data_IF_943170568719
#
_entry.id   IF_943170568719
#
_cell.length_a   1.000
_cell.length_b   1.000
_cell.length_c   1.000
_cell.angle_alpha   90.00
_cell.angle_beta   90.00
_cell.angle_gamma   90.00
#
_symmetry.space_group_name_H-M   'P 1'
#
loop_
_entity.id
_entity.type
_entity.pdbx_description
1 polymer ?
#
# COMPACT_ATOMS: atom_id res chain seq x y z
N UNK A 1 -58.63 -29.48 28.22
CA UNK A 1 -59.34 -28.83 27.05
C UNK A 1 -58.66 -27.37 27.58
N UNK A 2 -58.13 -26.48 26.54
CA UNK A 2 -57.78 -26.72 24.91
C UNK A 2 -56.44 -25.44 24.89
N UNK A 3 -55.43 -26.18 24.58
CA UNK A 3 -54.26 -25.64 23.70
C UNK A 3 -54.91 -24.41 22.34
N UNK A 4 -53.84 -23.08 22.68
CA UNK A 4 -53.46 -22.16 21.23
C UNK A 4 -52.75 -20.50 21.65
N UNK A 5 -51.51 -20.56 21.40
CA UNK A 5 -50.77 -20.43 20.37
C UNK A 5 -51.14 -20.06 19.27
N UNK A 6 -51.20 -18.85 18.88
CA UNK A 6 -51.04 -18.08 17.85
C UNK A 6 -49.94 -17.31 16.71
N UNK A 7 -49.34 -18.34 16.21
CA UNK A 7 -48.23 -17.55 15.22
C UNK A 7 -48.61 -17.05 14.24
N UNK A 8 -48.14 -15.31 14.20
CA UNK A 8 -47.41 -14.88 12.47
C UNK A 8 -48.01 -15.09 11.56
N UNK A 9 -48.84 -14.33 10.71
CA UNK A 9 -48.69 -13.87 9.10
C UNK A 9 -48.58 -12.95 8.64
N UNK A 10 -47.35 -12.38 7.66
CA UNK A 10 -47.32 -11.34 6.85
C UNK A 10 -48.61 -11.02 5.98
N UNK A 11 -48.68 -10.01 5.35
CA UNK A 11 -48.43 -10.11 3.71
C UNK A 11 -48.37 -8.31 3.64
N UNK A 12 -47.21 -8.76 2.27
CA UNK A 12 -46.71 -8.05 1.37
C UNK A 12 -47.54 -6.19 1.05
N UNK A 13 -47.02 -5.19 0.91
CA UNK A 13 -46.87 -4.55 -0.57
C UNK A 13 -46.44 -3.12 -0.15
N UNK A 14 -45.83 -2.62 -1.53
CA UNK A 14 -45.62 -1.34 -2.04
C UNK A 14 -44.55 -0.68 -1.85
N UNK A 15 -43.92 -0.63 -2.61
CA UNK A 15 -42.38 0.61 -2.76
C UNK A 15 -42.76 1.58 -3.52
N UNK A 16 -42.54 2.72 -4.00
CA UNK A 16 -42.11 3.93 -4.75
C UNK A 16 -40.56 4.39 -5.24
N UNK A 17 -40.44 3.77 -6.48
CA UNK A 17 -39.08 4.23 -7.00
C UNK A 17 -38.39 5.96 -6.64
N UNK A 18 -37.47 5.82 -6.43
CA UNK A 18 -36.24 7.09 -6.69
C UNK A 18 -35.25 6.72 -7.48
N UNK A 19 -35.34 7.38 -8.55
CA UNK A 19 -34.07 7.07 -9.69
C UNK A 19 -33.30 8.47 -9.57
N UNK A 20 -32.11 7.81 -8.96
CA UNK A 20 -30.74 8.92 -9.03
C UNK A 20 -29.93 8.11 -10.12
N UNK A 21 -29.22 9.38 -10.78
CA UNK A 21 -28.17 9.08 -12.25
C UNK A 21 -27.00 8.61 -11.26
N UNK A 22 -26.08 7.73 -11.60
CA UNK A 22 -24.79 7.91 -11.23
C UNK A 22 -23.88 7.65 -12.33
N UNK A 23 -22.79 9.15 -12.49
CA UNK A 23 -22.52 9.35 -13.39
C UNK A 23 -21.17 8.29 -13.64
N UNK A 24 -20.53 8.41 -14.38
CA UNK A 24 -19.39 7.80 -14.72
C UNK A 24 -18.22 7.90 -14.26
N UNK A 25 -17.20 6.92 -13.70
CA UNK A 25 -15.72 7.30 -13.64
C UNK A 25 -15.19 5.87 -13.12
N UNK A 26 -14.76 5.13 -14.32
CA UNK A 26 -13.06 4.74 -14.72
C UNK A 26 -11.74 4.87 -13.07
N UNK A 27 -11.40 3.66 -12.84
CA UNK A 27 -10.44 2.99 -13.00
C UNK A 27 -10.22 1.98 -12.24
N UNK A 28 -10.30 0.64 -12.76
CA UNK A 28 -8.55 -0.43 -12.97
C UNK A 28 -7.81 -0.14 -11.81
N UNK A 29 -8.41 -1.38 -11.06
CA UNK A 29 -6.97 -2.10 -10.22
C UNK A 29 -8.24 -3.26 -9.95
N UNK A 30 -7.42 -4.65 -10.92
CA UNK A 30 -7.69 -6.03 -10.89
C UNK A 30 -6.60 -6.61 -10.69
N UNK A 31 -5.82 -6.92 -9.38
CA UNK A 31 -4.90 -7.96 -8.99
C UNK A 31 -5.69 -9.33 -9.40
N UNK A 32 -5.20 -10.04 -10.43
CA UNK A 32 -4.95 -11.79 -10.67
C UNK A 32 -4.25 -12.16 -11.27
N UNK A 33 -3.18 -13.27 -9.96
CA UNK A 33 -3.08 -14.33 -10.15
C UNK A 33 -3.51 -14.86 -10.86
N UNK A 34 -3.71 -15.82 -11.95
CA UNK A 34 -3.87 -16.90 -12.32
C UNK A 34 -2.91 -17.61 -13.28
N UNK A 35 -1.56 -18.40 -12.60
CA UNK A 35 -1.46 -19.25 -13.21
C UNK A 35 -1.82 -20.24 -13.93
N UNK A 36 -2.50 -20.42 -15.12
CA UNK A 36 -3.00 -21.45 -16.05
C UNK A 36 -2.45 -21.78 -17.25
N UNK A 37 -1.61 -23.31 -16.67
CA UNK A 37 -1.05 -23.98 -18.21
C UNK A 37 -2.12 -24.63 -18.62
N UNK A 38 -2.33 -24.25 -19.86
CA UNK A 38 -3.29 -25.21 -20.65
C UNK A 38 -2.63 -24.53 -22.44
N UNK A 39 -2.55 -26.22 -22.73
CA UNK A 39 -2.25 -26.31 -24.59
C UNK A 39 -3.43 -25.40 -25.62
N UNK A 40 -2.75 -25.35 -26.62
CA UNK A 40 -3.27 -25.87 -28.08
C UNK A 40 -4.58 -24.84 -28.13
N UNK A 41 -4.70 -24.23 -29.53
CA UNK A 41 -5.05 -24.76 -31.23
C UNK A 41 -5.10 -23.20 -31.93
N UNK A 42 -4.21 -23.75 -33.00
CA UNK A 42 -4.51 -23.29 -34.46
C UNK A 42 -5.10 -21.40 -34.83
N UNK A 43 -5.38 -21.06 -35.67
CA UNK A 43 -5.79 -20.14 -37.16
C UNK A 43 -5.90 -19.23 -36.67
N UNK A 44 -5.19 -18.04 -38.05
CA UNK A 44 -4.69 -18.00 -39.31
C UNK A 44 -4.76 -16.99 -39.15
N UNK A 45 -2.85 -17.21 -40.17
CA UNK A 45 -2.59 -15.58 -41.19
C UNK A 45 -1.67 -16.05 -42.15
N UNK A 46 -2.32 -16.26 -43.24
CA UNK A 46 -1.42 -17.06 -44.40
C UNK A 46 -0.22 -16.32 -45.66
N UNK A 47 0.24 -16.93 -46.34
CA UNK A 47 1.00 -16.62 -47.41
C UNK A 47 2.64 -16.45 -47.02
N UNK A 48 3.27 -17.39 -47.74
CA UNK A 48 3.71 -17.88 -48.99
C UNK A 48 4.14 -18.91 -49.43
N UNK A 49 3.53 -19.45 -50.22
CA UNK A 49 4.09 -20.27 -51.63
C UNK A 49 5.76 -20.27 -51.38
N UNK A 50 5.70 -21.47 -51.26
CA UNK A 50 6.62 -22.46 -52.26
C UNK A 50 6.67 -23.84 -52.44
N UNK A 51 5.99 -24.99 -52.68
CA UNK A 51 5.96 -25.20 -53.96
C UNK A 51 7.42 -26.88 -53.84
N UNK A 52 6.27 -28.08 -53.59
CA UNK A 52 6.75 -29.19 -53.36
C UNK A 52 8.15 -29.99 -53.48
N UNK A 53 8.16 -30.87 -52.78
CA UNK A 53 9.68 -32.25 -53.14
C UNK A 53 8.86 -33.47 -54.03
N UNK A 54 9.50 -33.87 -55.06
CA UNK A 54 9.52 -35.46 -55.59
C UNK A 54 10.39 -35.37 -56.50
N UNK A 55 11.05 -36.29 -56.70
CA UNK A 55 11.36 -37.49 -57.91
C UNK A 55 11.81 -38.61 -57.11
N UNK A 56 11.16 -39.84 -57.43
CA UNK A 56 11.38 -41.21 -56.85
C UNK A 56 11.86 -41.65 -58.99
N UNK A 57 12.70 -42.26 -58.97
CA UNK A 57 12.54 -42.80 -60.73
C UNK A 57 13.18 -44.22 -59.88
N UNK A 58 12.89 -45.89 -59.61
CA UNK A 58 13.29 -46.48 -60.57
C UNK A 58 12.63 -47.17 -61.46
N UNK A 59 13.64 -47.61 -62.58
CA UNK A 59 13.10 -48.53 -63.63
C UNK A 59 14.52 -49.12 -64.25
N UNK A 60 14.66 -50.22 -63.99
CA UNK A 60 14.39 -51.29 -64.83
C UNK A 60 14.79 -51.71 -65.96
N UNK A 61 15.97 -52.38 -66.36
CA UNK A 61 14.91 -53.35 -67.63
C UNK A 61 16.86 -53.19 -69.01
N UNK A 62 17.22 -54.28 -68.56
CA UNK A 62 17.87 -55.20 -69.69
C UNK A 62 17.27 -54.80 -71.32
N UNK A 63 18.17 -55.02 -72.38
CA UNK A 63 18.49 -55.83 -73.55
C UNK A 63 19.81 -55.92 -74.08
N UNK A 64 19.59 -56.64 -74.05
CA UNK A 64 20.78 -56.79 -75.53
C UNK A 64 20.60 -57.22 -77.17
N UNK A 65 20.77 -56.45 -78.14
CA UNK A 65 20.85 -57.55 -79.48
C UNK A 65 21.84 -56.67 -80.19
N UNK A 66 23.03 -56.90 -80.92
CA UNK A 66 23.03 -57.88 -82.07
C UNK A 66 22.57 -57.74 -83.12
N UNK A 67 23.27 -57.30 -84.19
CA UNK A 67 23.77 -57.76 -85.72
C UNK A 67 25.11 -57.06 -86.08
N UNK A 68 26.23 -57.37 -86.71
CA UNK A 68 26.53 -57.82 -87.74
C UNK A 68 27.10 -57.45 -89.10
N UNK A 69 28.14 -57.57 -89.54
CA UNK A 69 28.86 -57.86 -90.98
C UNK A 69 30.10 -57.53 -90.43
N UNK A 70 30.99 -58.76 -90.74
CA UNK A 70 32.46 -59.07 -91.46
C UNK A 70 33.16 -58.33 -91.52
N UNK A 71 34.08 -57.49 -91.30
CA UNK A 71 35.55 -57.60 -91.95
C UNK A 71 36.38 -58.40 -90.89
N UNK A 72 37.20 -59.18 -91.66
CA UNK A 72 38.29 -60.59 -91.63
C UNK A 72 40.16 -59.40 -91.74
N UNK A 73 40.01 -59.26 -90.76
CA UNK A 73 41.52 -58.94 -89.94
C UNK A 73 41.83 -59.41 -88.82
N UNK A 74 42.76 -60.74 -88.73
CA UNK A 74 43.90 -60.46 -88.13
C UNK A 74 44.52 -59.64 -87.15
N UNK A 75 44.30 -59.62 -86.06
CA UNK A 75 44.86 -58.62 -84.59
C UNK A 75 45.63 -59.45 -84.63
N UNK A 76 47.11 -59.77 -84.76
CA UNK A 76 47.99 -60.42 -84.24
C UNK A 76 48.01 -60.00 -83.18
N UNK A 77 48.14 -61.15 -82.03
CA UNK A 77 48.97 -60.91 -80.55
C UNK A 77 50.43 -60.49 -80.29
N UNK A 78 50.65 -59.41 -81.41
CA UNK A 78 51.65 -58.62 -81.17
C UNK A 78 51.93 -58.21 -79.75
N UNK A 79 52.88 -58.99 -79.32
CA UNK A 79 54.01 -58.32 -78.24
C UNK A 79 54.59 -57.10 -78.81
N UNK A 80 54.19 -55.85 -78.83
CA UNK A 80 55.12 -54.78 -79.48
C UNK A 80 56.31 -54.97 -78.73
N UNK A 81 57.50 -54.90 -78.86
CA UNK A 81 58.89 -55.21 -78.10
C UNK A 81 58.76 -53.73 -78.23
N UNK A 82 58.24 -52.44 -77.53
CA UNK A 82 58.31 -51.44 -77.00
C UNK A 82 59.76 -50.88 -77.68
N UNK A 83 60.19 -49.97 -79.02
CA UNK A 83 61.52 -49.51 -79.16
C UNK A 83 62.11 -49.04 -77.76
N UNK A 84 63.14 -49.12 -77.68
CA UNK A 84 64.13 -48.55 -76.82
C UNK A 84 64.01 -47.66 -76.23
N UNK A 85 63.76 -46.60 -77.28
CA UNK A 85 63.40 -45.55 -77.35
C UNK A 85 62.07 -44.76 -76.25
N UNK A 86 60.94 -46.19 -77.02
CA UNK A 86 59.58 -46.01 -76.06
C UNK A 86 59.63 -46.00 -74.51
N UNK A 87 60.22 -47.20 -74.34
CA UNK A 87 60.85 -47.35 -72.63
C UNK A 87 61.34 -46.64 -72.09
N UNK A 88 62.49 -45.76 -72.88
CA UNK A 88 63.64 -45.17 -71.83
C UNK A 88 62.56 -43.40 -71.94
N UNK A 89 61.09 -43.19 -72.91
CA UNK A 89 60.38 -42.42 -72.78
C UNK A 89 59.42 -42.41 -72.00
N UNK A 90 59.11 -43.86 -71.23
CA UNK A 90 58.04 -44.20 -70.59
C UNK A 90 58.78 -43.85 -69.35
N UNK A 91 60.12 -44.28 -69.13
CA UNK A 91 61.09 -43.89 -67.78
C UNK A 91 61.42 -42.98 -67.43
N UNK A 92 61.42 -41.73 -68.52
CA UNK A 92 61.48 -40.70 -68.30
C UNK A 92 60.19 -39.76 -67.92
N UNK A 93 58.95 -40.21 -68.50
CA UNK A 93 57.55 -39.53 -67.67
C UNK A 93 57.24 -40.39 -66.68
N UNK A 94 58.23 -41.74 -66.01
CA UNK A 94 58.16 -41.69 -64.57
C UNK A 94 58.75 -41.02 -63.70
N UNK A 95 60.05 -40.86 -64.11
CA UNK A 95 60.52 -39.99 -63.05
C UNK A 95 60.02 -38.54 -63.49
N UNK A 96 59.55 -37.66 -64.11
CA UNK A 96 58.57 -36.29 -64.17
C UNK A 96 57.12 -36.72 -63.53
N UNK A 97 56.86 -37.33 -63.40
CA UNK A 97 55.80 -37.82 -62.81
C UNK A 97 55.65 -37.81 -61.18
N UNK A 98 56.89 -38.52 -60.66
CA UNK A 98 57.66 -38.61 -59.31
C UNK A 98 57.98 -37.18 -58.93
N UNK A 99 59.28 -36.73 -60.12
CA UNK A 99 59.28 -35.37 -59.14
C UNK A 99 58.18 -34.49 -59.37
N UNK A 100 57.21 -34.83 -59.97
CA UNK A 100 55.63 -33.79 -60.17
C UNK A 100 55.14 -34.46 -58.38
N UNK A 101 54.79 -35.68 -58.47
CA UNK A 101 54.53 -36.33 -56.86
C UNK A 101 54.94 -35.68 -56.02
N UNK A 102 56.64 -35.74 -55.70
CA UNK A 102 57.38 -35.34 -54.78
C UNK A 102 57.28 -33.60 -54.40
N UNK A 103 57.08 -32.62 -55.30
CA UNK A 103 56.62 -31.53 -55.73
C UNK A 103 55.24 -31.02 -54.50
N UNK A 104 54.42 -31.81 -54.81
CA UNK A 104 53.27 -31.62 -54.51
C UNK A 104 52.67 -32.27 -53.30
N UNK A 105 53.81 -33.00 -52.76
CA UNK A 105 54.14 -33.54 -51.61
C UNK A 105 54.42 -32.43 -50.28
N UNK A 106 55.60 -31.87 -50.86
CA UNK A 106 56.37 -30.98 -50.12
C UNK A 106 55.12 -29.62 -49.88
N UNK A 107 54.52 -29.55 -51.42
CA UNK A 107 53.35 -28.38 -51.18
C UNK A 107 52.21 -28.61 -50.41
N UNK A 108 51.99 -30.08 -49.58
CA UNK A 108 51.01 -30.16 -48.83
C UNK A 108 51.53 -30.02 -48.09
N UNK A 109 52.94 -30.12 -47.60
CA UNK A 109 53.68 -30.36 -46.44
C UNK A 109 53.73 -29.04 -45.77
N UNK A 110 54.04 -28.20 -46.44
CA UNK A 110 54.49 -26.95 -46.65
C UNK A 110 52.74 -26.24 -46.20
N UNK A 111 51.93 -25.98 -46.72
CA UNK A 111 50.55 -25.93 -46.45
C UNK A 111 49.75 -26.23 -45.52
N UNK A 112 50.43 -27.38 -44.52
CA UNK A 112 50.25 -27.59 -43.24
C UNK A 112 50.50 -26.84 -42.06
N UNK A 113 52.19 -27.06 -42.37
CA UNK A 113 52.94 -26.46 -41.49
C UNK A 113 52.45 -24.72 -41.34
N UNK A 114 52.20 -23.81 -42.61
CA UNK A 114 51.79 -22.49 -42.94
C UNK A 114 50.37 -22.26 -42.14
N UNK A 115 49.30 -23.22 -42.17
CA UNK A 115 48.24 -23.62 -41.49
C UNK A 115 48.18 -23.48 -39.91
N UNK A 116 49.39 -24.30 -39.72
CA UNK A 116 49.53 -24.82 -37.86
C UNK A 116 50.04 -23.26 -37.39
N UNK A 117 50.86 -22.44 -38.54
CA UNK A 117 51.47 -21.05 -37.73
C UNK A 117 50.43 -20.14 -37.85
N UNK A 118 49.55 -20.24 -39.12
CA UNK A 118 48.09 -19.51 -39.03
C UNK A 118 47.43 -19.61 -37.83
N UNK A 119 47.00 -20.32 -37.85
CA UNK A 119 46.39 -20.89 -36.63
C UNK A 119 47.22 -20.48 -35.12
N UNK A 120 48.32 -20.72 -35.01
CA UNK A 120 48.79 -20.22 -33.92
C UNK A 120 49.03 -19.18 -33.02
N UNK A 121 49.08 -17.96 -34.71
CA UNK A 121 49.05 -16.55 -34.95
C UNK A 121 47.41 -15.90 -34.26
N UNK A 122 46.52 -16.92 -35.11
CA UNK A 122 45.10 -16.62 -35.20
C UNK A 122 45.10 -16.84 -33.66
N UNK A 123 45.17 -18.15 -32.81
CA UNK A 123 44.78 -18.40 -31.29
C UNK A 123 45.36 -17.23 -30.47
N UNK A 124 46.58 -16.78 -30.46
CA UNK A 124 47.23 -15.72 -29.88
C UNK A 124 47.08 -14.26 -29.99
N UNK A 125 46.79 -13.82 -31.16
CA UNK A 125 45.61 -12.85 -31.19
C UNK A 125 44.19 -12.76 -30.76
N UNK A 126 43.64 -13.92 -30.87
CA UNK A 126 42.02 -13.94 -30.42
C UNK A 126 42.54 -13.85 -28.53
N UNK A 127 43.37 -14.27 -28.50
CA UNK A 127 43.99 -14.20 -26.49
C UNK A 127 43.44 -12.95 -26.42
N UNK A 128 44.75 -12.58 -26.94
CA UNK A 128 44.72 -10.90 -26.92
C UNK A 128 43.72 -10.48 -27.04
N UNK A 129 43.18 -10.07 -27.91
CA UNK A 129 41.68 -9.75 -27.92
C UNK A 129 40.57 -9.76 -27.10
N UNK A 130 40.72 -10.85 -26.49
CA UNK A 130 39.49 -11.62 -25.63
C UNK A 130 39.69 -10.87 -24.38
N UNK A 131 41.22 -11.19 -24.01
CA UNK A 131 41.80 -10.15 -22.68
C UNK A 131 41.37 -8.72 -22.83
N UNK A 132 41.74 -7.73 -23.63
CA UNK A 132 41.37 -6.79 -23.79
C UNK A 132 39.89 -6.14 -23.63
N UNK A 133 39.17 -7.10 -24.02
CA UNK A 133 37.73 -7.29 -24.42
C UNK A 133 37.09 -7.14 -22.93
N UNK A 134 37.79 -8.32 -22.26
CA UNK A 134 37.03 -8.84 -20.90
C UNK A 134 37.52 -7.60 -20.19
N UNK A 135 38.77 -7.29 -19.75
CA UNK A 135 39.09 -5.69 -18.97
C UNK A 135 37.93 -4.75 -19.32
N UNK A 136 37.80 -4.22 -20.88
CA UNK A 136 37.12 -3.20 -20.96
C UNK A 136 35.53 -3.38 -20.66
N UNK A 137 35.05 -4.77 -20.50
CA UNK A 137 33.75 -5.09 -20.13
C UNK A 137 33.91 -5.33 -18.34
N UNK A 138 34.99 -5.45 -17.95
CA UNK A 138 34.29 -5.73 -16.57
C UNK A 138 34.58 -4.25 -15.73
N UNK A 139 35.16 -3.29 -16.78
CA UNK A 139 35.58 -2.20 -16.33
C UNK A 139 33.95 -1.07 -16.40
N UNK A 140 33.10 -1.47 -17.62
CA UNK A 140 31.73 -1.58 -18.00
C UNK A 140 30.54 -1.99 -16.77
N UNK A 141 31.14 -3.11 -16.55
CA UNK A 141 30.11 -3.68 -15.99
C UNK A 141 30.07 -2.98 -14.79
N UNK A 142 31.09 -3.00 -14.09
CA UNK A 142 31.40 -2.02 -12.71
C UNK A 142 31.20 -0.53 -12.68
N UNK A 143 31.05 0.11 -13.93
CA UNK A 143 30.86 1.25 -13.69
C UNK A 143 29.01 1.67 -13.93
N UNK A 144 28.03 0.66 -14.22
CA UNK A 144 26.68 0.36 -15.03
C UNK A 144 26.59 0.04 -13.35
N UNK A 145 27.49 -1.20 -12.52
CA UNK A 145 26.67 -1.53 -11.23
C UNK A 145 26.68 -0.19 -10.26
N UNK A 146 27.85 0.32 -10.32
CA UNK A 146 27.99 1.54 -9.16
C UNK A 146 26.82 2.57 -9.88
N UNK A 147 26.71 3.13 -10.62
CA UNK A 147 25.13 3.67 -11.27
C UNK A 147 24.10 3.03 -11.23
N UNK A 148 23.94 1.92 -10.97
CA UNK A 148 22.46 0.94 -10.75
C UNK A 148 22.31 1.32 -8.97
N UNK A 149 23.55 1.09 -8.24
CA UNK A 149 23.58 0.95 -6.95
C UNK A 149 23.13 2.38 -6.31
N UNK A 150 24.05 3.46 -7.07
CA UNK A 150 23.70 4.70 -6.69
C UNK A 150 22.47 4.86 -6.88
N UNK A 151 21.86 5.31 -8.34
CA UNK A 151 19.89 5.18 -8.82
C UNK A 151 19.56 4.40 -7.41
N UNK A 152 20.18 3.11 -6.90
CA UNK A 152 18.64 2.39 -6.25
C UNK A 152 18.97 3.12 -5.09
N UNK A 153 20.19 3.31 -4.55
CA UNK A 153 20.09 3.99 -3.01
C UNK A 153 19.48 5.40 -2.86
N UNK A 154 19.45 6.40 -3.96
CA UNK A 154 18.45 7.83 -4.33
C UNK A 154 17.20 6.96 -4.47
N UNK A 155 16.72 5.87 -4.67
CA UNK A 155 15.24 6.15 -4.93
C UNK A 155 15.02 5.38 -3.22
N UNK A 156 15.83 4.62 -2.83
CA UNK A 156 15.53 3.64 -1.50
C UNK A 156 15.37 5.06 -0.39
N UNK A 157 15.98 6.19 0.03
CA UNK A 157 16.61 7.43 0.60
C UNK A 157 14.90 7.93 0.67
N UNK A 158 14.58 8.53 -1.00
CA UNK A 158 13.25 9.05 -1.30
C UNK A 158 12.13 8.66 -0.80
N UNK A 159 12.29 6.63 -1.02
CA UNK A 159 11.18 6.07 -0.59
C UNK A 159 11.02 5.95 0.88
N UNK A 160 12.05 6.27 1.35
CA UNK A 160 12.16 5.82 3.06
C UNK A 160 11.74 7.65 3.29
N UNK A 161 12.35 8.55 2.77
CA UNK A 161 11.49 9.92 3.67
C UNK A 161 10.55 10.51 3.27
N UNK A 162 9.83 9.84 1.81
CA UNK A 162 8.01 9.62 1.90
C UNK A 162 7.25 8.70 3.09
N UNK A 163 7.84 7.57 3.88
CA UNK A 163 7.07 6.56 4.17
C UNK A 163 7.24 7.26 5.83
N UNK A 164 8.29 8.46 6.09
CA UNK A 164 8.74 9.19 7.64
C UNK A 164 7.70 10.40 7.20
N UNK A 165 8.08 11.07 6.29
CA UNK A 165 7.02 12.12 5.67
C UNK A 165 5.06 11.87 6.12
N UNK A 166 5.03 10.53 5.51
CA UNK A 166 3.70 10.39 5.74
C UNK A 166 3.05 9.68 7.15
N UNK A 167 4.47 9.03 7.85
CA UNK A 167 4.42 8.81 9.25
C UNK A 167 4.37 10.10 10.68
N UNK A 168 4.75 11.07 9.93
CA UNK A 168 5.02 12.24 10.83
C UNK A 168 3.37 13.13 10.85
N UNK A 169 3.10 12.90 9.24
CA UNK A 169 1.31 13.55 8.94
C UNK A 169 0.58 12.68 9.75
N UNK A 170 0.08 11.26 9.65
CA UNK A 170 -0.31 10.32 10.78
C UNK A 170 -0.36 10.87 11.85
N UNK A 171 0.69 11.05 12.60
CA UNK A 171 1.38 11.45 13.94
C UNK A 171 1.02 12.65 14.23
N UNK A 172 1.02 13.74 13.54
CA UNK A 172 0.24 15.04 13.59
C UNK A 172 -1.30 15.99 13.92
N UNK A 173 -1.79 14.62 12.84
CA UNK A 173 -2.97 14.10 12.98
C UNK A 173 -3.80 13.74 13.96
N UNK A 174 -3.34 12.51 14.28
CA UNK A 174 -3.43 11.95 15.60
C UNK A 174 -3.45 12.90 16.65
N UNK A 175 -2.36 13.62 16.93
CA UNK A 175 -1.71 14.81 18.55
C UNK A 175 -2.76 15.66 17.63
N UNK A 176 -3.21 16.49 16.54
CA UNK A 176 -4.33 17.30 16.28
C UNK A 176 -5.53 16.83 16.83
N UNK A 177 -6.14 15.68 16.68
CA UNK A 177 -7.41 15.12 17.12
C UNK A 177 -7.63 15.10 18.22
N UNK A 178 -6.42 13.94 19.25
CA UNK A 178 -6.60 14.29 20.53
C UNK A 178 -6.52 16.28 21.14
N UNK A 179 -5.98 16.77 20.63
CA UNK A 179 -5.63 18.04 21.44
C UNK A 179 -6.75 18.56 21.12
N UNK A 180 -7.43 18.55 19.97
CA UNK A 180 -9.00 18.72 19.56
C UNK A 180 -9.74 18.10 21.02
N UNK A 181 -9.73 16.68 21.23
CA UNK A 181 -10.73 16.45 21.74
C UNK A 181 -10.41 16.60 23.70
N UNK A 182 -9.39 17.18 23.95
CA UNK A 182 -8.98 17.15 25.09
C UNK A 182 -9.42 19.04 25.48
N UNK A 183 -8.94 19.68 24.40
CA UNK A 183 -10.09 21.10 24.19
C UNK A 183 -11.66 21.28 24.75
N UNK A 184 -12.33 20.30 24.09
CA UNK A 184 -13.70 20.05 24.00
C UNK A 184 -13.93 19.47 25.61
N UNK A 185 -12.92 18.34 26.19
CA UNK A 185 -13.59 17.78 27.32
C UNK A 185 -13.24 19.06 28.01
N UNK A 186 -11.94 19.66 28.47
CA UNK A 186 -11.48 21.33 29.03
C UNK A 186 -13.04 21.89 29.15
N UNK A 187 -12.74 22.42 27.92
CA UNK A 187 -14.81 23.31 27.81
C UNK A 187 -15.54 22.92 28.25
N UNK A 188 -16.08 21.37 28.10
CA UNK A 188 -16.84 20.82 28.88
C UNK A 188 -17.07 20.53 30.54
N UNK A 189 -15.92 21.01 31.03
CA UNK A 189 -15.50 20.74 32.32
C UNK A 189 -15.72 22.10 32.81
N UNK A 190 -14.92 23.29 31.88
CA UNK A 190 -15.54 24.50 32.68
C UNK A 190 -16.95 24.70 32.46
N UNK A 191 -17.64 24.49 31.48
CA UNK A 191 -19.37 24.83 31.45
C UNK A 191 -19.66 23.74 32.79
N UNK A 192 -19.20 22.70 32.81
CA UNK A 192 -19.96 22.01 34.39
C UNK A 192 -19.59 22.63 35.65
N UNK A 193 -18.27 23.20 35.60
CA UNK A 193 -18.08 23.65 36.81
C UNK A 193 -18.26 25.55 37.29
N UNK A 194 -18.80 25.86 36.00
CA UNK A 194 -19.63 27.15 36.33
C UNK A 194 -21.22 26.69 36.90
N UNK A 195 -21.68 25.79 35.83
CA UNK A 195 -23.39 25.98 36.28
C UNK A 195 -22.96 25.20 37.38
N UNK A 196 -21.93 24.21 38.66
CA UNK A 196 -22.14 23.61 39.54
C UNK A 196 -22.02 25.24 40.47
N UNK A 197 -20.76 25.98 39.90
CA UNK A 197 -20.99 27.23 40.82
C UNK A 197 -21.94 28.07 40.71
N UNK A 198 -23.20 28.32 40.02
CA UNK A 198 -24.28 28.45 39.92
C UNK A 198 -25.16 28.36 41.13
N UNK A 199 -25.35 26.57 40.91
CA UNK A 199 -26.16 26.33 41.54
C UNK A 199 -25.51 26.59 43.26
N UNK A 200 -24.42 26.22 42.96
CA UNK A 200 -23.79 26.40 45.00
C UNK A 200 -24.30 27.92 45.10
N UNK A 201 -23.95 28.81 44.71
CA UNK A 201 -24.63 30.55 44.91
C UNK A 201 -25.92 30.69 44.96
N UNK A 202 -26.48 29.92 43.96
CA UNK A 202 -28.04 29.96 44.53
C UNK A 202 -28.42 29.26 45.63
N UNK A 203 -28.08 27.95 45.94
CA UNK A 203 -28.28 27.24 47.49
C UNK A 203 -27.51 28.41 48.52
N UNK A 204 -26.26 28.96 48.18
CA UNK A 204 -25.90 29.61 49.51
C UNK A 204 -26.85 31.17 49.35
N UNK A 205 -27.38 31.65 48.66
CA UNK A 205 -28.26 32.59 48.94
C UNK A 205 -29.42 32.13 49.18
N UNK A 206 -30.27 31.63 48.93
CA UNK A 206 -31.39 30.33 49.76
C UNK A 206 -30.94 30.23 51.18
N UNK A 207 -29.84 29.87 51.63
CA UNK A 207 -29.44 29.99 52.86
C UNK A 207 -29.44 30.65 53.56
N UNK A 208 -28.75 31.88 52.75
CA UNK A 208 -28.59 33.00 53.70
C UNK A 208 -30.04 33.23 54.22
N UNK A 209 -30.81 33.63 52.98
CA UNK A 209 -32.52 33.99 52.69
C UNK A 209 -33.13 33.61 54.12
N UNK A 210 -32.94 32.62 54.10
CA UNK A 210 -33.47 31.12 55.54
C UNK A 210 -33.12 31.76 56.23
N UNK A 211 -31.94 31.96 56.70
CA UNK A 211 -31.08 32.62 58.09
C UNK A 211 -31.71 33.88 58.21
N UNK A 212 -31.80 34.68 57.51
CA UNK A 212 -32.22 36.10 58.02
C UNK A 212 -33.39 36.10 58.39
N UNK A 213 -34.25 35.11 57.67
CA UNK A 213 -36.08 35.16 58.19
C UNK A 213 -35.76 34.25 59.56
N UNK A 214 -35.31 33.69 59.78
CA UNK A 214 -35.05 33.36 61.72
C UNK A 214 -34.48 34.24 62.32
N UNK A 215 -33.23 35.13 61.85
CA UNK A 215 -32.69 35.89 62.53
C UNK A 215 -33.82 37.09 62.34
N UNK A 216 -34.58 37.29 61.95
CA UNK A 216 -35.91 38.39 62.50
C UNK A 216 -36.99 38.12 62.49
N UNK A 217 -37.14 36.68 62.69
CA UNK A 217 -38.62 36.01 63.57
C UNK A 217 -38.12 36.49 65.03
N UNK A 218 -36.98 35.76 65.26
CA UNK A 218 -35.94 36.24 66.55
C UNK A 218 -35.69 37.52 66.74
N UNK A 219 -35.75 38.41 66.23
CA UNK A 219 -35.47 40.39 66.44
C UNK A 219 -37.60 40.56 67.06
N UNK A 220 -38.59 40.31 65.98
CA UNK A 220 -39.61 40.39 66.35
C UNK A 220 -40.39 39.26 67.54
N UNK A 221 -39.87 38.42 67.71
CA UNK A 221 -39.77 37.77 69.21
C UNK A 221 -39.39 38.79 70.28
N UNK A 222 -38.02 39.23 70.28
CA UNK A 222 -37.54 39.77 71.24
C UNK A 222 -38.12 40.96 71.19
N UNK A 223 -38.69 41.85 70.41
CA UNK A 223 -39.50 42.71 70.10
C UNK A 223 -40.88 42.72 71.44
N UNK A 224 -41.40 41.50 70.90
CA UNK A 224 -42.66 41.14 71.08
C UNK A 224 -42.75 41.02 72.92
N UNK A 225 -41.32 40.08 72.96
CA UNK A 225 -41.36 40.16 74.79
C UNK A 225 -41.12 41.61 75.35
N UNK A 226 -39.89 41.97 74.37
CA UNK A 226 -39.86 43.44 75.57
C UNK A 226 -41.18 44.51 75.42
N UNK A 227 -42.28 44.58 74.76
CA UNK A 227 -43.49 45.01 74.26
C UNK A 227 -44.07 44.14 75.39
N UNK A 228 -44.17 42.87 75.58
CA UNK A 228 -45.08 42.87 76.73
C UNK A 228 -44.94 42.80 78.17
N UNK A 229 -43.47 42.96 78.14
CA UNK A 229 -42.81 43.18 79.86
C UNK A 229 -42.94 44.88 79.92
N UNK A 230 -42.81 45.45 79.00
CA UNK A 230 -43.27 47.01 79.17
C UNK A 230 -44.93 47.25 79.69
N UNK A 231 -45.88 46.86 79.14
CA UNK A 231 -47.42 46.36 79.08
C UNK A 231 -47.62 45.99 80.50
N UNK A 232 -46.66 45.15 80.85
CA UNK A 232 -46.82 44.44 82.06
C UNK A 232 -46.59 45.42 83.41
N UNK A 233 -45.48 46.00 83.19
CA UNK A 233 -44.76 47.29 83.87
C UNK A 233 -45.90 48.08 83.47
N UNK A 234 -46.36 48.91 82.77
CA UNK A 234 -47.48 49.67 82.61
C UNK A 234 -48.49 49.35 83.32
N UNK A 235 -49.46 47.87 83.48
CA UNK A 235 -50.52 47.74 83.49
C UNK A 235 -50.59 47.66 85.35
N UNK A 236 -48.87 47.51 85.89
CA UNK A 236 -48.43 47.62 87.17
C UNK A 236 -48.63 48.72 87.96
N UNK A 237 -48.14 49.92 87.38
CA UNK A 237 -48.00 51.05 87.81
C UNK A 237 -49.54 51.86 87.36
N UNK A 238 -50.14 51.49 86.83
CA UNK A 238 -51.45 52.23 86.88
C UNK A 238 -52.45 51.19 87.70
N UNK A 239 -52.14 50.00 87.92
CA UNK A 239 -52.95 49.41 89.07
C UNK A 239 -52.15 49.80 90.53
N UNK A 240 -50.70 49.97 90.77
CA UNK A 240 -50.32 51.32 91.74
C UNK A 240 -51.29 52.27 91.61
N UNK A 241 -51.40 52.99 90.63
CA UNK A 241 -52.29 54.51 90.61
C UNK A 241 -53.28 54.30 90.74
N UNK A 242 -54.35 53.23 90.62
CA UNK A 242 -55.74 53.13 90.87
C UNK A 242 -55.88 52.45 92.98
N UNK A 243 -55.12 51.88 92.68
CA UNK A 243 -54.92 50.99 94.84
C UNK A 243 -54.72 52.23 95.14
N UNK A 244 -54.15 53.22 94.69
CA UNK A 244 -53.02 54.52 96.03
C UNK A 244 -51.90 54.28 96.40
N UNK A 245 -51.24 52.94 96.03
CA UNK A 245 -49.97 53.18 96.90
C UNK A 245 -49.42 53.78 96.53
N UNK A 246 -48.37 54.49 97.68
CA UNK A 246 -47.92 56.01 96.88
C UNK A 246 -48.39 57.23 97.11
N UNK A 247 -49.54 57.59 98.61
CA UNK A 247 -49.93 58.95 98.43
C UNK A 247 -50.62 59.45 96.74
N UNK A 248 -51.08 58.55 95.61
CA UNK A 248 -51.70 59.04 94.75
C UNK A 248 -53.17 59.73 95.14
N UNK A 249 -53.91 59.46 96.66
CA UNK A 249 -55.28 59.91 96.52
C UNK A 249 -55.12 61.28 97.59
N UNK A 250 -55.68 62.34 96.70
CA UNK A 250 -55.44 63.78 97.48
C UNK A 250 -56.21 63.51 98.93
N UNK A 251 -55.76 64.19 99.66
CA UNK A 251 -56.21 64.07 101.52
C UNK A 251 -57.91 64.77 101.35
N UNK A 252 -58.59 65.00 100.83
CA UNK A 252 -59.75 65.48 101.01
C UNK A 252 -60.05 65.44 102.07
N UNK A 253 -59.97 67.17 102.49
CA UNK A 253 -60.13 67.44 104.33
C UNK A 253 -61.69 67.98 104.36
N UNK A 254 -62.35 67.11 104.69
CA UNK A 254 -63.90 67.41 104.80
C UNK A 254 -64.17 68.38 105.86
N UNK A 255 -64.11 69.50 106.17
CA UNK A 255 -65.08 70.41 107.22
C UNK A 255 -66.34 69.86 107.29
N UNK A 256 -66.38 68.99 108.52
CA UNK A 256 -68.07 68.87 109.00
C UNK A 256 -68.48 70.61 109.64
N UNK A 257 -68.80 71.42 108.95
CA UNK A 257 -69.67 72.58 109.86
C UNK A 257 -70.74 72.58 110.78
N UNK A 258 -70.19 72.41 112.15
CA UNK A 258 -71.41 72.28 113.47
C UNK A 258 -72.87 72.68 113.01
N UNK A 259 -73.88 72.49 113.08
CA UNK A 259 -74.94 72.93 112.98
C UNK A 259 -75.27 73.31 114.47
N UNK A 260 -75.32 74.94 114.30
CA UNK A 260 -75.43 75.05 115.93
C UNK A 260 -77.19 74.89 115.95
N UNK A 261 -77.58 74.63 117.44
CA UNK A 261 -78.78 74.62 118.49
C UNK A 261 -79.76 75.85 117.42
#
# INVERSE_FOLDING_TARGET
MGHSRSRSKSPRSKSPSRRHKSKHSRKRSKSRERVKTSHSKHSRKSRERSAKPSHKHARSGSSSSSTSSSDEFKLHTKKRKMDEVERLAEMERQRTSLIRFDRRQREMEQRLVEEETAKRIEEMVKKRVEEELEKRKEEIEQEVLRRIEEAKREMEKEMMEEMERRRQVLMEEEKKRQEEEEKKREALEQIMAENNRKIEEAQRKLAEERLQMVEEQRKIEEERQRLRKEQERRVKEEQKKILGKNNSRPKLSFSLKPAVS
#
